data_IF_276895405102
#
_entry.id   IF_276895405102
#
_cell.length_a   1.000
_cell.length_b   1.000
_cell.length_c   1.000
_cell.angle_alpha   90.00
_cell.angle_beta   90.00
_cell.angle_gamma   90.00
#
_symmetry.space_group_name_H-M   'P 1'
#
loop_
_entity.id
_entity.type
_entity.pdbx_description
1 polymer ?
#
# COMPACT_ATOMS: atom_id res chain seq x y z
N UNK A 1 -27.13 78.37 -43.90
CA UNK A 1 -27.43 77.46 -44.47
C UNK A 1 -26.12 76.79 -44.96
N UNK A 2 -26.25 75.56 -44.32
CA UNK A 2 -25.34 74.60 -44.48
C UNK A 2 -25.89 73.37 -43.82
N UNK A 3 -25.67 72.82 -45.22
CA UNK A 3 -26.75 71.15 -45.20
C UNK A 3 -25.81 70.59 -45.02
N UNK A 4 -25.47 69.17 -44.36
CA UNK A 4 -24.50 68.34 -43.86
C UNK A 4 -24.97 67.00 -44.26
N UNK A 5 -24.34 66.38 -45.87
CA UNK A 5 -24.31 65.03 -46.03
C UNK A 5 -24.00 64.23 -45.17
N UNK A 6 -24.94 62.66 -44.98
CA UNK A 6 -24.66 61.77 -43.79
C UNK A 6 -23.48 60.88 -44.64
N UNK A 7 -22.55 60.19 -43.84
CA UNK A 7 -21.66 59.12 -44.22
C UNK A 7 -22.37 57.82 -44.10
N UNK A 8 -21.96 57.81 -45.55
CA UNK A 8 -22.40 55.98 -45.68
C UNK A 8 -21.17 55.35 -45.75
N UNK A 9 -20.23 55.77 -45.51
CA UNK A 9 -19.08 54.35 -45.11
C UNK A 9 -18.55 53.70 -43.97
N UNK A 10 -19.41 53.48 -42.98
CA UNK A 10 -19.23 52.14 -41.70
C UNK A 10 -19.60 51.12 -42.01
N UNK A 11 -20.79 50.92 -42.75
CA UNK A 11 -21.17 49.34 -42.63
C UNK A 11 -20.24 48.46 -43.83
N UNK A 12 -20.04 48.80 -45.15
CA UNK A 12 -19.24 48.22 -45.88
C UNK A 12 -17.79 47.82 -45.20
N UNK A 13 -17.19 48.58 -44.10
CA UNK A 13 -15.98 48.52 -43.81
C UNK A 13 -16.57 46.99 -42.40
N UNK A 14 -17.25 47.39 -41.76
CA UNK A 14 -17.85 46.44 -40.63
C UNK A 14 -17.60 44.78 -41.15
N UNK A 15 -18.83 44.89 -42.41
CA UNK A 15 -18.88 43.41 -43.41
C UNK A 15 -17.48 42.79 -43.56
N UNK A 16 -16.54 43.70 -44.12
CA UNK A 16 -15.22 42.98 -44.70
C UNK A 16 -14.42 42.60 -43.35
N UNK A 17 -14.75 43.43 -42.23
CA UNK A 17 -13.65 42.51 -41.19
C UNK A 17 -14.70 41.10 -41.01
N UNK A 18 -15.76 41.36 -40.48
CA UNK A 18 -16.75 40.23 -40.24
C UNK A 18 -16.25 39.04 -41.25
N UNK A 19 -16.27 39.09 -42.45
CA UNK A 19 -16.12 38.41 -43.20
C UNK A 19 -14.33 37.41 -43.37
N UNK A 20 -13.60 38.39 -43.08
CA UNK A 20 -12.26 38.09 -43.01
C UNK A 20 -11.34 37.70 -42.09
N UNK A 21 -11.99 37.85 -40.57
CA UNK A 21 -11.31 37.45 -39.44
C UNK A 21 -12.19 36.50 -38.66
N UNK A 22 -13.29 36.26 -38.90
CA UNK A 22 -14.44 35.32 -38.25
C UNK A 22 -14.68 34.17 -39.30
N UNK A 23 -13.52 33.39 -39.93
CA UNK A 23 -13.47 32.59 -39.84
C UNK A 23 -13.33 31.31 -38.95
N UNK A 24 -14.74 31.16 -38.20
CA UNK A 24 -14.65 30.05 -37.12
C UNK A 24 -13.15 28.77 -37.86
N UNK A 25 -12.52 28.37 -36.70
CA UNK A 25 -11.52 27.59 -37.15
C UNK A 25 -12.61 26.20 -37.46
N UNK A 26 -12.48 25.58 -38.54
CA UNK A 26 -12.57 24.41 -38.83
C UNK A 26 -12.42 23.52 -37.98
N UNK A 27 -13.24 22.99 -37.26
CA UNK A 27 -13.16 21.69 -36.47
C UNK A 27 -12.84 20.41 -36.89
N UNK A 28 -11.32 20.09 -37.07
CA UNK A 28 -10.37 19.60 -37.34
C UNK A 28 -11.18 18.40 -36.37
N UNK A 29 -12.09 17.64 -36.48
CA UNK A 29 -12.34 16.79 -35.68
C UNK A 29 -11.20 15.46 -36.01
N UNK A 30 -10.48 15.21 -35.07
CA UNK A 30 -9.01 14.43 -35.45
C UNK A 30 -9.84 13.22 -35.03
N UNK A 31 -10.51 12.72 -36.47
CA UNK A 31 -10.91 11.05 -35.90
C UNK A 31 -9.80 10.20 -35.59
N UNK A 32 -9.54 10.16 -34.14
CA UNK A 32 -8.25 9.44 -33.31
C UNK A 32 -9.64 7.95 -33.53
N UNK A 33 -9.16 7.17 -34.62
CA UNK A 33 -8.82 5.91 -34.83
C UNK A 33 -8.77 5.03 -33.24
N UNK A 34 -9.87 5.07 -32.57
CA UNK A 34 -9.61 4.23 -31.06
C UNK A 34 -9.44 3.11 -32.07
N UNK A 35 -8.18 2.51 -32.46
CA UNK A 35 -7.76 1.19 -32.23
C UNK A 35 -7.93 0.33 -31.20
N UNK A 36 -8.76 -0.59 -30.72
CA UNK A 36 -9.74 -0.81 -29.70
C UNK A 36 -8.18 -2.30 -29.62
N UNK A 37 -7.00 -1.81 -28.89
CA UNK A 37 -6.09 -3.24 -28.49
C UNK A 37 -7.34 -4.03 -27.67
N UNK A 38 -7.65 -5.14 -28.22
CA UNK A 38 -7.90 -6.34 -27.40
C UNK A 38 -6.80 -6.94 -26.85
N UNK A 39 -6.15 -6.21 -25.68
CA UNK A 39 -5.36 -6.95 -24.48
C UNK A 39 -5.82 -7.83 -23.85
N UNK A 40 -5.20 -8.61 -24.09
CA UNK A 40 -5.66 -9.93 -23.11
C UNK A 40 -3.89 -10.32 -22.62
N UNK A 41 -4.63 -10.44 -21.55
CA UNK A 41 -3.62 -10.43 -19.95
C UNK A 41 -3.15 -11.83 -20.50
N UNK A 42 -1.50 -11.79 -20.40
CA UNK A 42 -1.05 -13.23 -19.75
C UNK A 42 -1.85 -13.82 -19.20
N UNK A 43 -1.63 -15.25 -19.45
CA UNK A 43 -2.27 -16.51 -18.30
C UNK A 43 -1.29 -16.58 -16.70
N UNK A 44 -2.42 -16.72 -15.93
CA UNK A 44 -1.55 -16.53 -14.45
C UNK A 44 -0.42 -17.88 -14.39
N UNK A 45 -0.61 -18.92 -15.00
CA UNK A 45 0.02 -20.02 -14.64
C UNK A 45 1.43 -20.11 -15.38
N UNK A 46 1.96 -19.21 -16.08
CA UNK A 46 3.55 -18.61 -16.32
C UNK A 46 3.88 -18.39 -15.57
N UNK A 47 3.31 -17.79 -14.33
CA UNK A 47 3.85 -17.48 -13.08
C UNK A 47 3.90 -18.82 -11.88
N UNK A 48 5.06 -18.55 -11.40
CA UNK A 48 5.43 -19.34 -10.01
C UNK A 48 4.45 -19.30 -8.89
N UNK A 49 3.89 -20.60 -8.23
CA UNK A 49 3.14 -20.53 -7.02
C UNK A 49 4.55 -20.21 -5.69
N UNK A 50 3.19 -20.45 -4.41
CA UNK A 50 4.09 -20.12 -3.57
C UNK A 50 5.06 -21.62 -3.17
N UNK A 51 6.11 -20.93 -2.41
CA UNK A 51 7.14 -22.44 -2.17
C UNK A 51 7.20 -22.21 -0.42
N UNK A 52 7.54 -23.75 -0.30
CA UNK A 52 7.89 -23.74 1.09
C UNK A 52 6.52 -23.34 2.04
N UNK A 53 6.87 -24.01 3.17
CA UNK A 53 6.19 -23.62 4.31
C UNK A 53 6.82 -23.22 5.53
N UNK A 54 6.05 -22.13 6.77
CA UNK A 54 6.45 -21.10 6.99
C UNK A 54 6.73 -22.21 8.80
N UNK A 55 7.65 -22.08 8.94
CA UNK A 55 7.74 -22.49 10.43
C UNK A 55 8.32 -21.19 11.42
N UNK A 56 7.55 -21.09 12.26
CA UNK A 56 7.87 -20.15 13.27
C UNK A 56 8.73 -21.02 14.60
N UNK A 57 8.62 -22.23 14.96
CA UNK A 57 9.01 -22.92 15.50
C UNK A 57 7.93 -23.44 16.99
N UNK A 58 8.36 -22.85 18.51
CA UNK A 58 7.27 -22.97 19.36
C UNK A 58 6.32 -21.72 19.65
N UNK A 59 5.45 -21.57 19.03
CA UNK A 59 4.32 -20.34 19.40
C UNK A 59 4.70 -19.93 20.55
N UNK A 60 4.24 -20.89 21.57
CA UNK A 60 3.69 -20.65 23.15
C UNK A 60 4.98 -20.55 23.53
N UNK A 61 6.07 -21.42 23.73
CA UNK A 61 7.37 -20.69 24.20
C UNK A 61 8.05 -19.45 23.65
N UNK A 62 8.19 -19.43 22.57
CA UNK A 62 8.66 -17.84 22.41
C UNK A 62 7.57 -16.59 22.90
N UNK A 63 6.18 -16.77 22.51
CA UNK A 63 5.18 -16.09 23.66
C UNK A 63 5.46 -15.86 25.38
N UNK A 64 5.63 -17.05 25.26
CA UNK A 64 6.07 -16.95 27.28
C UNK A 64 7.44 -15.98 27.34
N UNK A 65 8.52 -16.75 26.86
CA UNK A 65 9.86 -15.83 26.79
C UNK A 65 9.44 -14.51 26.17
N UNK A 66 8.59 -13.50 25.45
CA UNK A 66 8.70 -12.19 25.23
C UNK A 66 7.80 -12.00 26.57
N UNK A 67 6.95 -12.28 27.01
CA UNK A 67 6.03 -12.08 28.25
C UNK A 67 7.20 -12.55 29.39
N UNK A 68 7.89 -13.15 29.68
CA UNK A 68 8.39 -13.19 30.74
C UNK A 68 9.68 -11.83 31.03
N UNK A 69 10.57 -12.09 29.90
CA UNK A 69 11.65 -10.88 29.25
C UNK A 69 11.26 -9.49 29.81
N UNK A 70 10.04 -8.88 29.24
CA UNK A 70 9.17 -7.93 29.90
C UNK A 70 9.07 -7.64 31.03
N UNK A 71 8.25 -8.80 31.68
CA UNK A 71 7.97 -9.11 33.00
C UNK A 71 9.30 -8.49 34.10
N UNK A 72 10.45 -9.12 33.71
CA UNK A 72 11.84 -9.09 34.62
C UNK A 72 12.56 -7.60 34.57
N UNK A 73 11.62 -7.14 33.22
CA UNK A 73 11.79 -5.17 33.29
C UNK A 73 11.32 -4.37 33.50
N UNK A 74 10.39 -4.99 34.78
CA UNK A 74 9.07 -4.45 35.24
C UNK A 74 7.86 -4.20 33.99
N UNK A 75 7.84 -4.67 32.88
CA UNK A 75 6.54 -4.42 32.18
C UNK A 75 5.74 -5.69 32.24
N UNK A 76 4.66 -5.43 32.64
CA UNK A 76 3.45 -6.24 32.53
C UNK A 76 2.74 -5.97 31.44
N UNK A 77 2.88 -7.25 30.56
CA UNK A 77 2.03 -7.09 28.96
C UNK A 77 0.96 -8.49 29.39
N UNK A 78 0.01 -8.16 28.46
CA UNK A 78 -1.33 -9.20 28.21
C UNK A 78 -0.61 -10.13 26.29
N UNK A 79 -0.61 -10.93 26.41
CA UNK A 79 -0.25 -11.41 24.91
C UNK A 79 -1.74 -11.93 24.15
N UNK A 80 -1.58 -11.49 23.58
CA UNK A 80 -3.10 -11.55 22.40
C UNK A 80 -2.60 -12.20 21.49
N UNK A 81 -3.29 -12.13 19.99
CA UNK A 81 -2.94 -12.96 18.64
C UNK A 81 -1.44 -12.95 18.68
N UNK A 82 -1.30 -14.28 17.44
CA UNK A 82 -0.42 -14.52 16.50
C UNK A 82 -0.30 -14.92 15.80
N UNK A 83 -0.11 -13.94 15.03
CA UNK A 83 -0.14 -14.41 13.34
C UNK A 83 1.20 -14.18 12.75
N UNK A 84 1.10 -15.63 11.62
CA UNK A 84 2.15 -16.52 11.51
C UNK A 84 2.17 -16.32 9.86
N UNK A 85 3.29 -15.10 9.35
CA UNK A 85 3.58 -14.69 7.92
C UNK A 85 4.53 -15.62 7.43
N UNK A 86 4.75 -15.61 6.05
CA UNK A 86 5.43 -16.16 5.11
C UNK A 86 7.41 -16.09 5.84
N UNK A 87 7.69 -15.02 6.51
CA UNK A 87 8.89 -15.00 7.07
C UNK A 87 9.15 -14.57 7.79
N UNK A 88 8.15 -13.81 8.89
CA UNK A 88 8.12 -13.46 10.25
C UNK A 88 6.91 -14.08 11.21
N UNK A 89 6.68 -14.13 12.29
CA UNK A 89 6.06 -14.28 12.65
C UNK A 89 5.24 -12.86 13.64
N UNK A 90 4.34 -12.38 13.82
CA UNK A 90 4.19 -11.32 14.53
C UNK A 90 3.32 -11.89 16.00
N UNK A 91 3.95 -11.27 16.87
CA UNK A 91 3.03 -11.48 18.41
C UNK A 91 2.74 -10.65 18.66
N UNK A 92 1.49 -10.45 18.88
CA UNK A 92 0.72 -9.12 19.56
C UNK A 92 0.89 -8.89 20.93
N UNK A 93 0.65 -7.47 21.99
CA UNK A 93 0.60 -7.95 22.98
C UNK A 93 0.02 -6.79 23.42
N UNK A 94 -0.75 -6.41 24.78
CA UNK A 94 -1.35 -5.41 24.66
C UNK A 94 -0.47 -4.29 26.13
N UNK A 95 0.25 -3.49 26.52
CA UNK A 95 0.63 -2.97 27.85
C UNK A 95 -0.34 -2.53 28.31
N UNK A 96 0.38 -2.66 29.91
CA UNK A 96 -0.67 -2.63 31.31
C UNK A 96 -0.46 -1.20 31.14
N UNK A 97 -1.54 -0.27 31.81
CA UNK A 97 -1.64 1.40 31.29
C UNK A 97 -1.02 1.97 31.98
N UNK A 98 -0.13 2.69 31.98
CA UNK A 98 1.04 3.94 31.94
C UNK A 98 2.19 3.31 31.74
N UNK A 99 2.04 2.15 31.04
CA UNK A 99 3.05 1.72 30.47
C UNK A 99 4.01 2.81 29.45
N UNK A 100 5.31 3.45 29.08
CA UNK A 100 5.52 4.01 27.83
C UNK A 100 5.97 3.29 27.06
N UNK A 101 5.63 3.38 25.80
CA UNK A 101 5.80 2.86 24.47
C UNK A 101 7.10 1.89 24.24
N UNK A 102 8.25 3.75 24.76
CA UNK A 102 9.77 3.65 24.55
C UNK A 102 10.54 3.21 25.40
N UNK A 103 9.70 2.65 26.25
CA UNK A 103 10.36 1.18 27.50
C UNK A 103 10.75 -0.05 26.33
N UNK A 104 9.13 -0.44 25.87
CA UNK A 104 9.18 -1.45 24.99
C UNK A 104 10.15 -1.52 24.27
N UNK A 105 10.10 -1.26 23.03
CA UNK A 105 10.89 -0.46 21.93
C UNK A 105 12.80 -0.39 22.46
N UNK A 106 12.60 0.05 23.68
CA UNK A 106 14.23 -0.08 24.13
C UNK A 106 14.58 -1.48 23.67
N UNK A 107 13.83 -2.47 24.50
CA UNK A 107 14.47 -4.08 25.03
C UNK A 107 14.10 -4.75 23.80
N UNK A 108 14.26 -4.34 22.49
CA UNK A 108 14.48 -4.96 20.91
C UNK A 108 15.76 -5.45 20.93
N UNK A 109 16.49 -5.24 21.86
CA UNK A 109 18.03 -6.19 21.77
C UNK A 109 17.72 -7.38 22.53
N UNK A 110 17.04 -6.82 23.62
CA UNK A 110 17.26 -7.89 25.09
C UNK A 110 15.67 -9.34 24.40
N UNK A 111 15.56 -8.58 24.02
CA UNK A 111 14.54 -9.95 23.46
C UNK A 111 14.61 -10.48 21.96
N UNK A 112 15.66 -10.21 21.16
CA UNK A 112 16.41 -10.32 20.14
C UNK A 112 17.27 -11.73 20.75
N UNK A 113 17.88 -11.00 22.15
CA UNK A 113 18.94 -12.18 22.78
C UNK A 113 17.64 -13.47 23.19
N UNK A 114 17.21 -12.97 24.32
CA UNK A 114 16.35 -13.85 25.32
C UNK A 114 15.21 -14.91 23.86
N UNK A 115 15.04 -14.84 22.66
CA UNK A 115 14.90 -15.58 21.89
C UNK A 115 15.94 -16.16 20.93
N UNK A 116 16.34 -15.89 20.91
CA UNK A 116 17.72 -16.06 19.84
C UNK A 116 17.93 -15.70 18.48
N UNK A 117 16.50 -15.11 18.13
CA UNK A 117 16.50 -14.11 16.99
C UNK A 117 17.03 -13.05 16.59
N UNK A 118 17.47 -12.89 15.14
CA UNK A 118 17.92 -11.47 15.10
C UNK A 118 17.92 -11.30 13.29
N UNK A 119 16.96 -10.84 12.49
CA UNK A 119 16.79 -8.79 13.39
C UNK A 119 15.38 -9.31 13.99
N UNK A 120 15.16 -8.98 14.95
CA UNK A 120 13.84 -8.40 15.63
C UNK A 120 13.13 -7.32 15.39
N UNK A 121 11.77 -6.69 14.89
CA UNK A 121 11.21 -5.84 15.10
C UNK A 121 10.31 -5.41 16.02
N UNK A 122 9.82 -4.88 16.18
CA UNK A 122 8.65 -4.47 16.90
C UNK A 122 8.37 -2.71 16.78
N UNK A 123 6.95 -2.66 16.19
CA UNK A 123 6.11 -2.07 16.58
C UNK A 123 4.96 -1.43 17.01
N UNK A 124 4.97 -0.27 17.51
CA UNK A 124 4.65 0.61 18.48
C UNK A 124 4.00 1.53 18.20
N UNK A 125 2.92 1.92 18.20
CA UNK A 125 1.23 0.68 17.80
C UNK A 125 1.39 0.31 16.42
N UNK A 126 0.68 -1.02 17.04
CA UNK A 126 0.43 -1.84 14.89
C UNK A 126 -0.75 -0.28 14.38
N UNK A 127 -0.88 0.19 13.31
CA UNK A 127 -1.48 1.21 12.55
C UNK A 127 -2.61 0.18 12.66
N UNK A 128 -3.87 1.71 13.20
CA UNK A 128 -5.08 0.99 13.59
C UNK A 128 -5.71 0.14 14.70
N UNK A 129 -4.51 -0.03 15.56
CA UNK A 129 -5.35 -0.82 16.97
C UNK A 129 -4.23 -0.62 17.66
N UNK A 130 -4.92 -0.32 19.14
CA UNK A 130 -4.14 -0.25 20.28
C UNK A 130 -3.21 -1.73 21.20
N UNK A 131 -2.52 -2.14 20.23
CA UNK A 131 -1.48 -3.12 20.27
C UNK A 131 -0.70 -3.00 19.95
N UNK A 132 0.44 -4.02 20.07
CA UNK A 132 1.93 -3.79 19.98
C UNK A 132 2.86 -5.12 18.91
N UNK A 133 3.07 -4.81 18.15
CA UNK A 133 3.67 -5.83 17.40
C UNK A 133 4.73 -6.24 17.64
N UNK A 134 5.53 -7.56 18.13
CA UNK A 134 6.87 -8.29 17.81
C UNK A 134 7.11 -9.17 16.71
N UNK A 135 7.56 -8.42 15.60
CA UNK A 135 7.73 -9.26 14.60
C UNK A 135 9.40 -10.28 14.51
N UNK A 136 9.23 -11.73 15.19
CA UNK A 136 10.18 -12.55 15.31
C UNK A 136 10.61 -13.46 13.97
N UNK A 137 11.53 -13.53 13.13
CA UNK A 137 12.03 -14.12 11.67
C UNK A 137 11.90 -15.54 12.45
N UNK A 138 11.10 -16.43 11.56
CA UNK A 138 10.59 -17.98 10.59
C UNK A 138 12.02 -18.45 10.84
N UNK A 139 11.75 -19.50 11.49
CA UNK A 139 12.99 -20.62 11.37
C UNK A 139 13.12 -21.02 9.67
N UNK A 140 12.01 -21.66 9.19
CA UNK A 140 11.91 -21.34 7.48
C UNK A 140 11.01 -20.72 7.26
N UNK A 141 11.56 -19.91 5.98
CA UNK A 141 10.50 -19.00 5.59
C UNK A 141 9.39 -19.54 4.23
N UNK A 142 8.93 -18.72 3.94
CA UNK A 142 7.74 -19.25 2.60
C UNK A 142 8.28 -18.25 1.70
N UNK A 143 7.97 -18.67 0.51
CA UNK A 143 8.20 -17.94 -0.99
C UNK A 143 7.37 -17.15 -0.85
N UNK A 144 6.30 -16.37 -1.01
CA UNK A 144 5.27 -15.86 -1.71
C UNK A 144 5.33 -15.77 -3.32
N UNK A 145 4.59 -16.41 -4.28
CA UNK A 145 4.72 -16.52 -5.12
C UNK A 145 3.81 -15.52 -6.09
N UNK A 146 4.23 -14.46 -7.23
CA UNK A 146 3.03 -13.86 -7.57
C UNK A 146 1.93 -14.40 -8.31
N UNK A 147 1.83 -15.53 -8.57
CA UNK A 147 0.56 -15.99 -9.31
C UNK A 147 -0.55 -15.90 -7.85
N UNK A 148 -0.11 -16.53 -6.54
CA UNK A 148 -0.88 -16.23 -5.93
C UNK A 148 -1.22 -15.09 -4.99
N UNK A 149 -0.51 -13.84 -5.20
CA UNK A 149 -0.62 -12.31 -4.96
C UNK A 149 -1.62 -11.63 -6.29
N UNK A 150 -1.54 -12.09 -7.11
CA UNK A 150 -2.09 -11.68 -8.30
C UNK A 150 -3.67 -12.26 -8.39
N UNK A 151 -3.47 -13.41 -7.85
CA UNK A 151 -4.69 -14.00 -7.99
C UNK A 151 -5.72 -13.44 -6.23
N UNK A 152 -5.08 -12.78 -5.82
CA UNK A 152 -6.42 -12.58 -4.52
C UNK A 152 -7.13 -11.37 -5.15
N UNK A 153 -8.32 -11.53 -3.99
CA UNK A 153 -9.15 -10.97 -4.69
C UNK A 153 -9.33 -9.04 -4.19
N UNK A 154 -8.91 -8.73 -3.94
CA UNK A 154 -7.83 -7.17 -3.15
C UNK A 154 -7.76 -6.89 -4.68
N UNK A 155 -6.86 -7.36 -5.70
CA UNK A 155 -5.81 -7.34 -6.41
C UNK A 155 -7.36 -7.23 -7.75
N UNK A 156 -7.79 -8.41 -7.80
CA UNK A 156 -8.84 -8.34 -8.60
C UNK A 156 -9.75 -7.23 -9.04
N UNK A 157 -10.02 -6.41 -8.26
CA UNK A 157 -11.04 -5.26 -7.69
C UNK A 157 -10.22 -3.75 -7.25
N UNK A 158 -8.83 -3.70 -7.71
CA UNK A 158 -7.97 -2.88 -7.76
C UNK A 158 -7.59 -1.64 -9.27
N UNK A 159 -7.63 -0.75 -8.59
CA UNK A 159 -7.35 -0.15 -10.34
C UNK A 159 -6.07 -0.31 -11.19
N UNK A 160 -6.22 0.09 -12.28
CA UNK A 160 -5.54 -0.09 -12.90
C UNK A 160 -3.93 0.04 -12.82
N UNK A 161 -3.26 1.40 -11.94
CA UNK A 161 -1.68 1.36 -11.90
C UNK A 161 -1.73 1.04 -10.49
N UNK A 162 -2.46 -0.52 -9.87
CA UNK A 162 -2.08 -1.04 -9.03
C UNK A 162 -0.84 -1.96 -8.97
N UNK A 163 -0.02 -2.14 -8.23
CA UNK A 163 1.03 -3.26 -8.21
C UNK A 163 1.27 -3.86 -6.94
N UNK A 164 1.35 -5.42 -6.70
CA UNK A 164 1.50 -6.11 -5.32
C UNK A 164 3.11 -5.89 -5.25
N UNK A 165 3.87 -5.44 -3.57
CA UNK A 165 4.52 -5.60 -3.15
C UNK A 165 4.56 -7.07 -2.52
N UNK A 166 4.11 -7.79 -1.72
CA UNK A 166 3.71 -8.53 -1.06
C UNK A 166 2.63 -8.99 0.07
N UNK A 167 2.62 -9.74 0.94
CA UNK A 167 1.34 -9.78 1.65
C UNK A 167 1.45 -9.57 3.02
N UNK A 168 0.79 -8.72 4.37
CA UNK A 168 0.98 -8.14 4.84
C UNK A 168 0.98 -9.72 6.14
N UNK A 169 1.56 -9.27 7.29
CA UNK A 169 1.36 -10.65 8.35
C UNK A 169 0.12 -10.27 9.26
N UNK A 170 -0.65 -9.40 8.83
CA UNK A 170 -1.80 -8.96 9.53
C UNK A 170 -3.23 -9.57 9.10
#
# INVERSE_FOLDING_TARGET
SAVSAPMETDKEQESFFEKTFLKKPAKLSRQVSQRRFTYAAPPLDILEDDKGTPSSGDIKANANIIKRTLQNFGIEVEMSEVNVGPSVTQYTLKPAEGIKLARITALQNDLALALAAHPLRIEAPIPGRSLIGIEVPNRSIALVGLRSLLGMEEFKHSTPLTFILGRDVS
#
